data_IF_747184843042
#
_entry.id   IF_747184843042
#
_cell.length_a   1.000
_cell.length_b   1.000
_cell.length_c   1.000
_cell.angle_alpha   90.00
_cell.angle_beta   90.00
_cell.angle_gamma   90.00
#
_symmetry.space_group_name_H-M   'P 1'
#
loop_
_entity.id
_entity.type
_entity.pdbx_description
1 polymer ?
#
# COMPACT_ATOMS: atom_id res chain seq x y z
N UNK A 1 -5.36 39.18 -56.27
CA UNK A 1 -6.28 38.53 -55.23
C UNK A 1 -5.06 38.81 -54.12
N UNK A 2 -5.24 39.22 -53.00
CA UNK A 2 -4.14 38.95 -51.85
C UNK A 2 -4.59 37.70 -51.09
N UNK A 3 -3.98 36.88 -51.02
CA UNK A 3 -4.77 35.89 -49.47
C UNK A 3 -4.58 36.66 -48.35
N UNK A 4 -5.70 36.64 -47.88
CA UNK A 4 -6.15 37.00 -46.51
C UNK A 4 -5.86 35.32 -45.47
N UNK A 5 -4.64 35.89 -44.31
CA UNK A 5 -4.20 34.98 -43.81
C UNK A 5 -5.09 34.87 -42.15
N UNK A 6 -5.92 34.02 -42.35
CA UNK A 6 -6.64 33.87 -40.66
C UNK A 6 -5.65 33.27 -39.96
N UNK A 7 -5.78 34.60 -38.63
CA UNK A 7 -4.65 33.92 -37.70
C UNK A 7 -5.62 33.37 -36.40
N UNK A 8 -5.36 32.14 -36.45
CA UNK A 8 -6.40 31.30 -35.49
C UNK A 8 -5.57 31.70 -34.43
N UNK A 9 -5.96 32.23 -33.58
CA UNK A 9 -5.97 32.81 -31.60
C UNK A 9 -6.08 31.24 -30.93
N UNK A 10 -5.21 30.15 -30.97
CA UNK A 10 -5.51 29.32 -29.55
C UNK A 10 -5.34 29.72 -28.53
N UNK A 11 -6.26 29.43 -27.49
CA UNK A 11 -6.91 29.82 -26.34
C UNK A 11 -5.93 28.61 -25.47
N UNK A 12 -4.90 28.61 -24.68
CA UNK A 12 -4.11 27.61 -24.26
C UNK A 12 -5.12 27.35 -22.44
N UNK A 13 -6.46 26.73 -22.99
CA UNK A 13 -6.52 26.80 -21.15
C UNK A 13 -5.31 26.23 -20.76
N UNK A 14 -4.82 26.50 -19.61
CA UNK A 14 -3.76 26.24 -18.68
C UNK A 14 -4.97 25.50 -17.13
N UNK A 15 -5.45 24.67 -17.57
CA UNK A 15 -6.15 23.75 -16.79
C UNK A 15 -5.33 23.64 -15.07
N UNK A 16 -5.16 24.60 -14.79
CA UNK A 16 -4.13 24.61 -13.32
C UNK A 16 -5.54 23.31 -12.71
N UNK A 17 -4.13 22.19 -13.06
CA UNK A 17 -4.48 21.01 -11.95
C UNK A 17 -4.12 21.06 -10.24
N UNK A 18 -5.56 21.34 -9.85
CA UNK A 18 -5.58 21.66 -8.31
C UNK A 18 -4.53 20.59 -7.38
N UNK A 19 -4.27 19.71 -7.91
CA UNK A 19 -2.95 18.72 -7.28
C UNK A 19 -1.71 18.44 -7.99
N UNK A 20 -0.91 19.64 -7.60
CA UNK A 20 0.35 19.31 -8.49
C UNK A 20 0.99 18.47 -7.64
N UNK A 21 1.82 18.33 -7.88
CA UNK A 21 2.94 16.90 -7.76
C UNK A 21 4.06 17.45 -6.04
N UNK A 22 4.29 18.86 -6.31
CA UNK A 22 5.23 19.59 -5.31
C UNK A 22 4.04 20.12 -4.08
N UNK A 23 2.76 20.45 -4.28
CA UNK A 23 2.31 20.62 -3.14
C UNK A 23 2.07 19.16 -2.44
N UNK A 24 1.60 18.19 -3.02
CA UNK A 24 0.95 16.51 -2.30
C UNK A 24 2.87 16.26 -1.56
N UNK A 25 4.34 16.30 -1.68
CA UNK A 25 5.38 16.24 -1.92
C UNK A 25 5.20 17.09 -0.36
N UNK A 26 4.99 18.48 -0.79
CA UNK A 26 4.99 19.26 0.74
C UNK A 26 4.29 19.07 1.82
N UNK A 27 3.25 18.77 1.76
CA UNK A 27 2.05 18.24 2.37
C UNK A 27 2.56 17.09 3.61
N UNK A 28 3.44 15.98 2.27
CA UNK A 28 3.91 14.80 2.90
C UNK A 28 5.32 15.10 3.56
N UNK A 29 6.10 16.20 3.43
CA UNK A 29 7.33 16.40 4.03
C UNK A 29 6.77 16.52 5.61
N UNK A 30 5.81 17.72 5.88
CA UNK A 30 5.18 18.48 7.05
C UNK A 30 4.25 16.83 7.85
N UNK A 31 3.91 15.98 7.30
CA UNK A 31 3.14 15.09 8.16
C UNK A 31 4.51 14.12 8.44
N UNK A 32 5.21 13.74 7.32
CA UNK A 32 6.63 12.99 8.18
C UNK A 32 7.46 13.56 9.17
N UNK A 33 7.38 15.22 9.12
CA UNK A 33 8.44 15.48 10.08
C UNK A 33 7.31 15.80 11.79
N UNK A 34 5.90 16.37 11.58
CA UNK A 34 4.80 15.73 12.27
C UNK A 34 5.13 14.67 13.19
N UNK A 35 5.09 13.60 12.63
CA UNK A 35 5.26 12.02 12.86
C UNK A 35 6.35 11.78 13.66
N UNK A 36 7.55 12.28 12.79
CA UNK A 36 9.06 12.50 13.64
C UNK A 36 9.33 12.78 15.16
N UNK A 37 8.55 14.11 15.40
CA UNK A 37 8.58 14.68 16.37
C UNK A 37 7.74 14.98 17.37
N UNK A 38 6.37 14.16 17.07
CA UNK A 38 5.17 14.36 17.77
C UNK A 38 4.49 15.62 17.83
N UNK A 39 4.81 16.44 17.04
CA UNK A 39 4.77 18.12 16.96
C UNK A 39 3.49 17.81 15.77
N UNK A 40 2.79 18.49 16.18
CA UNK A 40 0.96 18.88 15.45
C UNK A 40 1.67 20.14 14.28
N UNK A 41 2.43 21.00 14.85
CA UNK A 41 2.43 22.59 14.08
C UNK A 41 3.13 22.37 12.79
N UNK A 42 3.69 21.45 12.49
CA UNK A 42 4.30 21.66 11.19
C UNK A 42 3.10 21.04 9.99
N UNK A 43 2.11 20.37 10.46
CA UNK A 43 1.16 19.46 9.85
C UNK A 43 0.00 20.52 9.34
N UNK A 44 -0.10 21.57 10.91
CA UNK A 44 -1.66 22.23 10.59
C UNK A 44 -2.00 23.20 10.08
N UNK A 45 -0.75 23.57 9.26
CA UNK A 45 -0.88 24.29 7.90
C UNK A 45 -1.69 23.73 6.63
N UNK A 46 -1.53 22.49 6.73
CA UNK A 46 -1.84 21.66 5.67
C UNK A 46 -3.55 21.31 5.57
N UNK A 47 -4.08 21.04 7.29
CA UNK A 47 -4.95 21.08 7.67
C UNK A 47 -6.27 22.13 6.76
N UNK A 48 -7.58 21.45 6.37
CA UNK A 48 -8.52 22.35 6.48
C UNK A 48 -9.36 22.57 7.42
N UNK A 49 -9.44 24.16 7.60
CA UNK A 49 -10.26 24.52 9.19
C UNK A 49 -11.88 24.55 8.37
N UNK A 50 -12.29 23.97 7.26
CA UNK A 50 -13.42 24.38 6.85
C UNK A 50 -14.09 22.64 6.01
N UNK A 51 -13.25 22.41 5.54
CA UNK A 51 -13.43 20.70 4.37
C UNK A 51 -12.92 19.57 5.32
N UNK A 52 -12.15 19.70 6.55
CA UNK A 52 -11.87 18.34 7.52
C UNK A 52 -12.73 17.62 8.17
N UNK A 53 -12.43 16.54 7.43
CA UNK A 53 -13.96 15.23 7.48
C UNK A 53 -13.01 14.48 8.89
N UNK A 54 -11.69 14.65 9.29
CA UNK A 54 -11.41 13.97 10.29
C UNK A 54 -9.78 13.29 10.35
N UNK A 55 -9.36 12.64 11.96
CA UNK A 55 -8.37 11.96 11.73
C UNK A 55 -8.83 10.84 12.18
N UNK A 56 -8.34 9.74 11.56
CA UNK A 56 -8.86 7.80 11.42
C UNK A 56 -7.69 7.75 11.73
N UNK A 57 -7.46 6.62 12.52
CA UNK A 57 -6.57 5.11 13.14
C UNK A 57 -7.12 3.97 12.87
N UNK A 58 -6.59 3.18 12.45
CA UNK A 58 -7.84 1.52 12.17
C UNK A 58 -9.19 1.61 11.68
N UNK A 59 -9.72 2.34 10.87
CA UNK A 59 -11.16 2.84 11.04
C UNK A 59 -11.58 3.65 11.98
N UNK A 60 -11.30 3.92 13.06
CA UNK A 60 -11.74 4.96 14.21
C UNK A 60 -11.43 6.04 13.96
N UNK A 61 -11.89 7.34 14.03
CA UNK A 61 -12.27 8.62 14.29
C UNK A 61 -11.33 9.37 15.93
N UNK A 62 -10.22 9.62 15.70
CA UNK A 62 -9.61 10.53 16.92
C UNK A 62 -9.42 11.96 16.86
N UNK A 63 -9.16 11.91 17.72
CA UNK A 63 -8.82 13.95 17.90
C UNK A 63 -6.85 13.90 17.59
N UNK A 64 -6.72 14.40 16.61
CA UNK A 64 -5.03 14.59 16.00
C UNK A 64 -4.26 14.39 17.62
N UNK A 65 -4.61 15.28 18.37
CA UNK A 65 -3.68 15.65 19.62
C UNK A 65 -3.49 14.40 20.67
N UNK A 66 -4.95 12.89 20.35
CA UNK A 66 -4.20 11.72 21.17
C UNK A 66 -3.83 10.48 20.25
N UNK A 67 -3.89 10.87 19.15
CA UNK A 67 -3.47 9.95 18.16
C UNK A 67 -2.17 9.69 17.56
N UNK A 68 -1.62 8.48 16.59
CA UNK A 68 -0.42 8.50 16.34
C UNK A 68 0.48 9.36 16.06
N UNK A 69 -0.40 10.33 15.51
CA UNK A 69 0.87 11.92 14.95
C UNK A 69 0.85 13.03 15.96
N UNK A 70 0.61 12.78 17.42
CA UNK A 70 0.98 13.10 18.31
C UNK A 70 2.10 12.71 18.95
N UNK A 71 2.19 11.40 19.00
CA UNK A 71 3.34 10.81 19.55
C UNK A 71 4.78 10.86 18.77
N UNK A 72 5.69 10.81 19.13
CA UNK A 72 6.90 10.82 18.09
C UNK A 72 7.20 9.28 17.65
N UNK A 73 7.72 9.29 16.60
CA UNK A 73 8.14 7.90 16.01
C UNK A 73 9.87 7.57 15.46
N UNK A 74 10.43 7.08 15.71
CA UNK A 74 11.40 7.18 15.27
C UNK A 74 11.43 6.25 13.41
N UNK A 75 11.36 7.08 12.84
CA UNK A 75 11.07 5.93 11.27
C UNK A 75 12.41 6.36 11.04
N UNK A 76 12.37 4.53 10.51
CA UNK A 76 13.51 4.10 10.00
C UNK A 76 13.26 3.97 8.23
N UNK A 77 12.77 3.92 7.74
CA UNK A 77 11.71 3.92 6.20
C UNK A 77 10.53 4.79 6.45
N UNK A 78 10.63 5.41 4.69
CA UNK A 78 9.59 6.03 4.20
C UNK A 78 9.24 5.64 2.84
N UNK A 79 8.43 5.27 2.40
CA UNK A 79 7.59 5.25 0.88
C UNK A 79 6.38 6.10 0.62
N UNK A 80 6.75 6.99 0.05
CA UNK A 80 5.35 7.94 -0.67
C UNK A 80 5.44 7.33 -2.23
N UNK A 81 3.82 7.58 -2.45
CA UNK A 81 3.38 7.30 -3.93
C UNK A 81 1.96 9.05 -4.16
N UNK A 82 2.14 9.26 -4.75
CA UNK A 82 1.16 10.76 -5.04
C UNK A 82 0.23 10.08 -6.42
N UNK A 83 -0.87 10.26 -5.72
CA UNK A 83 -2.13 10.54 -7.08
C UNK A 83 -2.36 11.84 -7.34
N UNK A 84 -1.90 12.61 -8.36
CA UNK A 84 -2.69 13.64 -9.03
C UNK A 84 -3.86 13.54 -9.43
N UNK A 85 -4.67 12.09 -9.54
CA UNK A 85 -6.20 12.07 -10.46
C UNK A 85 -6.94 12.47 -9.01
N UNK A 86 -6.77 11.72 -8.32
CA UNK A 86 -7.38 11.69 -6.93
C UNK A 86 -7.54 12.50 -5.49
N UNK A 87 -6.66 13.16 -6.11
CA UNK A 87 -5.65 14.42 -4.91
C UNK A 87 -5.50 13.88 -3.62
N UNK A 88 -4.49 12.67 -3.64
CA UNK A 88 -4.26 11.89 -2.43
C UNK A 88 -3.50 11.58 -2.50
N UNK A 89 -2.30 10.89 -1.30
CA UNK A 89 -1.03 10.43 -0.93
C UNK A 89 -1.43 9.06 -0.67
N UNK A 90 -0.37 8.35 -0.43
CA UNK A 90 -0.27 6.99 0.46
C UNK A 90 1.53 7.17 0.69
N UNK A 91 1.28 6.88 1.77
CA UNK A 91 3.11 7.02 2.61
C UNK A 91 3.18 5.22 3.44
N UNK A 92 4.04 4.76 3.29
CA UNK A 92 4.53 3.77 4.27
C UNK A 92 5.85 3.88 4.77
N UNK A 93 5.12 3.72 6.21
CA UNK A 93 6.87 4.20 7.17
C UNK A 93 6.95 3.36 7.93
N UNK A 94 8.39 2.74 8.09
CA UNK A 94 8.32 1.27 9.23
C UNK A 94 8.93 2.28 9.89
N UNK A 95 8.92 2.20 11.61
CA UNK A 95 9.47 2.32 12.84
C UNK A 95 10.15 0.75 12.84
N UNK A 96 10.99 0.40 12.76
CA UNK A 96 11.92 -0.60 13.55
C UNK A 96 12.70 -0.07 14.79
N UNK A 97 12.14 -1.05 15.66
CA UNK A 97 12.94 -1.21 17.11
C UNK A 97 13.02 -1.83 17.47
N UNK A 98 13.87 -2.37 19.02
CA UNK A 98 13.40 -3.45 19.55
C UNK A 98 12.48 -4.11 20.75
N UNK A 99 11.43 -2.70 20.39
CA UNK A 99 9.84 -3.12 21.68
C UNK A 99 9.23 -2.61 20.39
N UNK A 100 8.46 -3.26 20.12
CA UNK A 100 7.20 -2.96 18.83
C UNK A 100 7.36 -2.27 17.84
N UNK A 101 8.11 -3.32 16.85
CA UNK A 101 8.30 -2.44 15.30
C UNK A 101 6.68 -2.48 14.70
N UNK A 102 6.42 -1.76 13.90
CA UNK A 102 5.12 -1.19 13.13
C UNK A 102 5.70 -0.99 11.58
N UNK A 103 4.61 -0.93 10.74
CA UNK A 103 4.86 -0.70 9.56
C UNK A 103 3.28 -0.12 9.42
N UNK A 104 3.28 1.48 9.41
CA UNK A 104 2.03 2.41 8.98
C UNK A 104 1.91 2.75 7.94
N UNK A 105 0.77 2.25 7.45
CA UNK A 105 -0.18 3.21 5.85
C UNK A 105 -0.73 4.07 6.29
N UNK A 106 -0.54 5.27 5.66
CA UNK A 106 -1.12 6.93 5.91
C UNK A 106 -1.37 7.29 4.48
N UNK A 107 -2.90 7.26 4.47
CA UNK A 107 -3.75 7.94 3.50
C UNK A 107 -3.78 9.90 3.81
N UNK A 108 -3.29 10.47 3.21
CA UNK A 108 -3.67 12.28 2.96
C UNK A 108 -4.67 12.11 1.97
N UNK A 109 -6.10 12.84 1.80
CA UNK A 109 -6.89 13.19 0.80
C UNK A 109 -6.90 14.48 0.86
N UNK A 110 -7.11 15.32 -0.20
CA UNK A 110 -7.00 16.74 -0.49
C UNK A 110 -8.08 17.23 -0.96
N UNK A 111 -8.77 18.49 -0.66
CA UNK A 111 -9.76 19.29 -1.43
C UNK A 111 -9.40 20.86 -0.84
N UNK A 112 -9.49 21.15 -2.36
CA UNK A 112 -9.19 22.91 -2.63
C UNK A 112 -7.42 23.13 -2.12
N UNK A 113 -6.62 22.38 -2.28
CA UNK A 113 -4.98 22.21 -1.70
C UNK A 113 -4.93 21.95 -0.16
N UNK A 114 -5.70 21.56 0.28
CA UNK A 114 -5.95 21.11 1.81
C UNK A 114 -6.03 19.79 2.15
N UNK A 115 -5.73 19.66 3.19
CA UNK A 115 -5.95 18.01 3.43
C UNK A 115 -7.45 18.17 4.44
N UNK A 116 -8.32 17.16 3.56
CA UNK A 116 -9.97 17.32 4.20
C UNK A 116 -10.00 16.03 4.60
N UNK A 117 -9.23 14.94 4.56
CA UNK A 117 -8.99 13.17 4.99
C UNK A 117 -7.87 12.78 5.81
N UNK A 118 -7.78 12.21 6.59
CA UNK A 118 -6.16 11.85 6.92
C UNK A 118 -6.70 9.98 7.83
N UNK A 119 -5.95 8.95 7.06
CA UNK A 119 -5.91 7.95 7.60
C UNK A 119 -4.75 7.61 7.94
N UNK A 120 -4.61 6.77 8.66
CA UNK A 120 -3.53 5.91 9.53
C UNK A 120 -3.93 4.47 9.83
N UNK A 121 -3.59 3.26 9.36
CA UNK A 121 -3.36 2.41 10.15
C UNK A 121 -1.90 1.95 10.38
N UNK A 122 -2.10 1.30 11.62
CA UNK A 122 -0.93 0.62 12.53
C UNK A 122 -1.07 -1.20 12.25
N UNK A 123 0.28 -1.62 11.97
CA UNK A 123 0.18 -3.17 12.13
C UNK A 123 1.36 -3.67 12.62
N UNK A 124 1.07 -3.97 13.87
CA UNK A 124 2.31 -4.51 14.46
C UNK A 124 2.81 -6.01 14.22
N UNK A 125 4.32 -5.91 13.85
CA UNK A 125 5.41 -7.32 13.30
C UNK A 125 6.21 -7.29 14.29
N UNK A 126 5.42 -7.34 15.30
CA UNK A 126 6.96 -8.27 16.43
C UNK A 126 6.73 -9.80 15.90
N UNK A 127 8.11 -10.72 16.34
CA UNK A 127 7.82 -11.74 16.25
C UNK A 127 7.25 -12.29 16.83
N UNK A 128 6.43 -13.95 16.59
CA UNK A 128 5.37 -14.44 16.25
C UNK A 128 6.02 -15.34 17.70
N UNK A 129 5.34 -15.36 18.94
CA UNK A 129 6.04 -16.54 19.87
C UNK A 129 5.68 -17.67 19.38
N UNK A 130 7.49 -18.58 19.55
CA UNK A 130 7.64 -20.16 19.12
C UNK A 130 6.86 -20.71 18.86
N UNK A 131 5.66 -20.85 19.59
CA UNK A 131 4.37 -21.85 20.47
C UNK A 131 3.21 -21.34 19.18
N UNK A 132 3.26 -20.21 18.50
CA UNK A 132 2.19 -19.69 17.58
C UNK A 132 3.02 -19.63 16.40
N UNK A 133 4.39 -19.53 16.09
CA UNK A 133 5.41 -19.85 14.78
C UNK A 133 4.46 -21.27 13.89
N UNK A 134 4.18 -21.04 12.71
CA UNK A 134 4.03 -21.87 11.78
C UNK A 134 5.34 -21.85 11.30
N UNK A 135 6.00 -23.52 10.73
CA UNK A 135 6.92 -23.72 10.01
C UNK A 135 6.67 -22.73 8.62
N UNK A 136 8.06 -23.14 7.68
CA UNK A 136 7.98 -22.65 6.55
C UNK A 136 7.23 -23.47 5.23
N UNK A 137 7.07 -24.57 5.34
CA UNK A 137 6.50 -25.84 4.61
C UNK A 137 4.85 -25.32 5.01
N UNK A 138 4.38 -25.27 6.21
CA UNK A 138 2.77 -24.55 6.63
C UNK A 138 2.69 -23.56 5.76
N UNK A 139 3.33 -22.78 6.10
CA UNK A 139 3.32 -21.06 5.26
C UNK A 139 3.65 -21.25 3.93
N UNK A 140 4.49 -21.82 3.18
CA UNK A 140 4.57 -21.79 1.79
C UNK A 140 3.19 -22.55 0.94
N UNK A 141 2.36 -23.77 1.75
CA UNK A 141 1.49 -24.26 1.31
C UNK A 141 0.19 -23.66 1.31
N UNK A 142 -0.16 -22.19 2.71
CA UNK A 142 -0.83 -21.23 2.28
C UNK A 142 -0.20 -20.50 0.93
N UNK A 143 0.53 -19.80 1.09
CA UNK A 143 0.75 -19.28 -0.42
C UNK A 143 0.64 -19.71 -1.60
N UNK A 144 0.43 -21.28 -1.95
CA UNK A 144 0.51 -21.90 -2.78
C UNK A 144 -1.03 -21.91 -3.44
N UNK A 145 -1.96 -22.09 -1.89
CA UNK A 145 -3.18 -22.15 -2.17
C UNK A 145 -4.04 -21.00 -2.77
N UNK A 146 -2.90 -19.84 -1.84
CA UNK A 146 -3.71 -18.53 -2.40
C UNK A 146 -3.14 -18.21 -3.75
N UNK A 147 -2.09 -18.68 -4.32
CA UNK A 147 -2.16 -18.35 -5.66
C UNK A 147 -2.24 -18.96 -6.52
N UNK A 148 -3.01 -20.50 -6.40
CA UNK A 148 -3.64 -21.23 -6.97
C UNK A 148 -4.98 -20.64 -7.48
N UNK A 149 -5.60 -20.39 -6.25
CA UNK A 149 -7.08 -19.40 -6.30
C UNK A 149 -7.51 -18.84 -7.46
N UNK A 150 -6.25 -17.75 -7.90
CA UNK A 150 -6.35 -17.57 -9.04
C UNK A 150 -6.68 -18.02 -10.67
N UNK A 151 -6.05 -19.07 -10.01
CA UNK A 151 -6.01 -20.07 -11.55
C UNK A 151 -7.68 -20.70 -11.72
N UNK A 152 -7.93 -21.56 -10.29
CA UNK A 152 -8.55 -22.03 -9.79
C UNK A 152 -9.52 -22.30 -8.47
N UNK A 153 -10.62 -21.36 -8.77
CA UNK A 153 -11.46 -21.13 -7.55
C UNK A 153 -12.13 -22.16 -6.74
N UNK A 154 -11.93 -23.12 -7.01
CA UNK A 154 -12.29 -24.60 -5.89
C UNK A 154 -10.97 -24.49 -5.19
N UNK A 155 -9.93 -23.89 -5.24
CA UNK A 155 -8.57 -24.36 -4.52
C UNK A 155 -9.02 -23.68 -3.24
N UNK A 156 -8.98 -24.56 -2.08
CA UNK A 156 -9.65 -23.81 -0.62
C UNK A 156 -8.23 -23.13 -0.06
N UNK A 157 -8.47 -22.07 0.20
CA UNK A 157 -7.32 -20.99 0.70
C UNK A 157 -7.76 -20.42 2.42
N UNK A 158 -6.25 -20.92 3.13
CA UNK A 158 -6.79 -20.95 4.64
C UNK A 158 -6.50 -19.82 5.19
N UNK A 159 -7.88 -18.99 4.55
CA UNK A 159 -8.03 -17.54 4.89
C UNK A 159 -7.77 -17.38 6.95
N UNK A 160 -7.32 -16.42 7.30
CA UNK A 160 -7.71 -15.76 8.87
C UNK A 160 -9.02 -15.03 8.65
N UNK A 161 -9.47 -14.69 9.79
CA UNK A 161 -10.76 -13.81 10.22
C UNK A 161 -10.83 -13.26 11.20
N UNK A 162 -10.33 -11.82 11.47
CA UNK A 162 -10.84 -10.83 10.60
C UNK A 162 -9.43 -11.01 9.58
N UNK A 163 -9.72 -10.50 8.15
CA UNK A 163 -8.46 -10.60 6.87
C UNK A 163 -8.69 -9.18 5.69
N UNK A 164 -8.09 -8.63 5.62
CA UNK A 164 -7.94 -8.07 4.32
C UNK A 164 -6.97 -8.43 3.33
N UNK A 165 -7.61 -8.22 1.92
CA UNK A 165 -6.29 -8.57 0.56
C UNK A 165 -6.19 -6.88 0.04
N UNK A 166 -5.15 -6.58 -0.12
CA UNK A 166 -4.68 -5.68 -0.56
C UNK A 166 -3.93 -5.97 -2.12
N UNK A 167 -4.42 -6.26 -3.09
CA UNK A 167 -4.00 -6.50 -4.30
C UNK A 167 -4.59 -5.69 -5.63
N UNK A 168 -3.59 -5.25 -6.47
CA UNK A 168 -3.59 -4.11 -7.70
C UNK A 168 -4.23 -3.03 -7.28
N UNK A 169 -3.88 -2.32 -5.93
CA UNK A 169 -4.57 -1.42 -5.35
C UNK A 169 -5.85 -1.47 -5.26
N UNK A 170 -6.61 -2.44 -5.06
CA UNK A 170 -7.99 -2.89 -4.43
C UNK A 170 -7.75 -3.09 -3.08
N UNK A 171 -8.41 -2.60 -1.86
CA UNK A 171 -8.79 -3.02 -0.73
C UNK A 171 -9.76 -3.66 -0.38
N UNK A 172 -9.73 -4.86 -0.34
CA UNK A 172 -10.67 -5.74 -0.24
C UNK A 172 -11.67 -6.06 1.07
N UNK A 173 -12.77 -6.63 1.24
CA UNK A 173 -13.67 -6.62 2.33
C UNK A 173 -12.88 -6.10 4.00
N UNK A 174 -13.40 -4.65 4.09
CA UNK A 174 -12.92 -4.10 5.58
C UNK A 174 -13.68 -4.20 6.81
N UNK A 175 -13.41 -4.90 7.52
CA UNK A 175 -14.61 -4.80 9.10
C UNK A 175 -14.10 -6.07 9.50
N UNK A 176 -14.80 -6.00 10.59
CA UNK A 176 -14.72 -7.27 11.90
C UNK A 176 -15.01 -8.62 11.33
N UNK A 177 -15.66 -8.56 10.49
CA UNK A 177 -15.68 -9.97 9.41
C UNK A 177 -15.34 -9.74 7.75
N UNK A 178 -14.34 -9.34 7.75
CA UNK A 178 -13.57 -9.27 6.03
C UNK A 178 -13.07 -10.79 6.07
N UNK A 179 -13.38 -11.47 5.06
CA UNK A 179 -12.68 -12.68 4.44
C UNK A 179 -11.63 -12.84 3.68
N UNK A 180 -11.20 -11.86 2.84
CA UNK A 180 -10.24 -12.20 2.05
C UNK A 180 -10.43 -12.78 1.18
N UNK A 181 -11.58 -13.39 0.96
CA UNK A 181 -11.90 -14.16 -0.20
C UNK A 181 -12.69 -13.81 -1.32
N UNK A 182 -13.47 -12.72 -1.37
CA UNK A 182 -14.00 -11.66 -2.09
C UNK A 182 -13.31 -10.74 -3.28
N UNK A 183 -13.69 -10.97 -4.34
CA UNK A 183 -13.22 -10.15 -5.73
C UNK A 183 -11.67 -10.95 -6.34
N UNK A 184 -11.01 -12.33 -5.97
CA UNK A 184 -10.29 -12.90 -6.49
C UNK A 184 -10.72 -13.14 -7.83
N UNK A 185 -9.79 -12.95 -9.09
CA UNK A 185 -9.70 -13.14 -10.04
C UNK A 185 -9.87 -14.53 -10.96
N UNK A 186 -10.31 -15.11 -11.56
CA UNK A 186 -10.21 -15.97 -12.33
C UNK A 186 -9.56 -16.53 -13.44
N UNK A 187 -8.70 -17.66 -13.70
CA UNK A 187 -8.46 -17.79 -15.22
C UNK A 187 -6.94 -16.82 -15.51
N UNK A 188 -6.16 -16.42 -14.03
CA UNK A 188 -5.32 -15.88 -13.90
C UNK A 188 -4.03 -16.54 -13.60
N UNK A 189 -3.16 -17.52 -14.13
CA UNK A 189 -1.86 -17.85 -13.76
C UNK A 189 -0.93 -17.39 -13.30
N UNK A 190 -0.68 -17.86 -12.13
CA UNK A 190 0.98 -17.41 -11.25
C UNK A 190 2.02 -18.76 -11.14
N UNK A 191 2.93 -18.84 -11.56
CA UNK A 191 3.84 -19.76 -11.67
C UNK A 191 5.08 -18.96 -11.83
N UNK A 192 5.78 -20.14 -11.91
CA UNK A 192 7.96 -20.02 -11.47
C UNK A 192 8.00 -19.21 -10.01
N UNK A 193 7.42 -19.58 -8.95
CA UNK A 193 7.27 -18.78 -7.73
C UNK A 193 8.97 -19.17 -7.29
N UNK A 194 9.47 -18.02 -6.87
CA UNK A 194 10.60 -18.38 -6.03
C UNK A 194 10.34 -17.52 -4.35
N UNK A 195 10.14 -18.59 -3.69
CA UNK A 195 10.23 -17.90 -2.03
C UNK A 195 11.05 -17.56 -1.45
N UNK A 196 10.96 -16.45 -0.62
CA UNK A 196 11.83 -16.26 0.73
C UNK A 196 11.09 -16.13 2.23
N UNK A 197 10.87 -17.25 2.47
CA UNK A 197 9.76 -17.42 3.99
C UNK A 197 10.43 -16.77 5.25
N UNK A 198 9.97 -16.25 5.93
CA UNK A 198 10.47 -15.93 7.40
C UNK A 198 9.08 -16.50 8.42
N UNK A 199 9.82 -17.36 9.26
CA UNK A 199 8.90 -18.47 10.34
C UNK A 199 8.64 -17.54 11.07
N UNK A 200 9.85 -16.22 11.77
CA UNK A 200 9.65 -15.71 13.02
C UNK A 200 8.22 -14.63 12.64
N UNK A 201 8.45 -14.23 11.57
CA UNK A 201 7.50 -13.19 11.31
C UNK A 201 5.83 -13.82 10.45
N UNK A 202 6.49 -14.61 10.35
CA UNK A 202 4.69 -15.42 9.89
C UNK A 202 4.34 -15.16 7.99
N UNK A 203 5.54 -14.46 7.68
CA UNK A 203 5.66 -13.93 6.18
C UNK A 203 6.30 -14.63 5.17
N UNK A 204 5.67 -14.36 3.89
CA UNK A 204 6.61 -14.76 2.44
C UNK A 204 6.39 -13.59 1.57
N UNK A 205 7.46 -13.45 0.91
CA UNK A 205 7.79 -12.83 -0.28
C UNK A 205 7.80 -13.82 -1.34
N UNK A 206 6.96 -14.08 -2.43
CA UNK A 206 6.79 -14.71 -3.91
C UNK A 206 7.35 -13.69 -5.27
N UNK A 207 8.62 -14.10 -5.36
CA UNK A 207 9.02 -13.63 -7.19
C UNK A 207 7.90 -14.80 -7.59
N UNK A 208 7.28 -13.95 -8.81
CA UNK A 208 6.44 -15.02 -9.48
C UNK A 208 6.24 -14.37 -10.78
N UNK A 209 6.01 -15.17 -11.87
CA UNK A 209 5.41 -14.64 -13.04
C UNK A 209 3.88 -14.93 -13.44
N UNK A 210 3.35 -13.50 -13.54
CA UNK A 210 1.82 -13.13 -13.44
C UNK A 210 1.29 -12.92 -14.83
N UNK A 211 0.00 -13.60 -15.22
CA UNK A 211 -0.73 -13.71 -16.15
C UNK A 211 -1.10 -14.90 -17.44
N UNK A 212 -1.31 -14.26 -18.30
CA UNK A 212 -1.82 -15.24 -19.50
C UNK A 212 -0.68 -15.34 -20.32
N UNK A 213 0.23 -14.47 -20.36
CA UNK A 213 1.70 -14.48 -21.64
C UNK A 213 2.56 -15.14 -21.10
N UNK A 214 2.73 -16.08 -20.12
CA UNK A 214 4.07 -16.64 -19.99
C UNK A 214 4.78 -17.10 -21.02
N UNK A 215 4.36 -17.53 -22.30
CA UNK A 215 5.13 -18.46 -23.11
C UNK A 215 5.97 -17.71 -23.44
N UNK A 216 6.63 -16.67 -23.67
CA UNK A 216 7.46 -15.51 -24.41
C UNK A 216 8.94 -15.31 -23.43
N UNK A 217 9.24 -15.85 -22.47
CA UNK A 217 9.83 -16.10 -22.09
C UNK A 217 10.67 -17.64 -21.44
N UNK A 218 11.95 -17.75 -22.18
CA UNK A 218 12.78 -19.05 -22.69
C UNK A 218 12.95 -19.36 -21.20
N UNK A 219 12.93 -20.64 -20.76
CA UNK A 219 13.18 -21.45 -19.77
C UNK A 219 14.66 -21.36 -19.65
N UNK A 220 15.63 -21.06 -20.35
CA UNK A 220 17.59 -21.87 -20.63
C UNK A 220 18.61 -20.86 -20.16
N UNK A 221 18.18 -19.44 -19.86
CA UNK A 221 19.93 -18.77 -19.80
C UNK A 221 19.86 -17.72 -18.96
N UNK A 222 19.05 -17.89 -17.91
CA UNK A 222 19.16 -16.83 -16.88
C UNK A 222 20.78 -16.17 -16.25
N UNK A 223 21.28 -15.90 -16.75
CA UNK A 223 22.61 -15.19 -16.13
C UNK A 223 21.97 -14.08 -14.84
N UNK A 224 22.33 -13.69 -14.54
CA UNK A 224 22.38 -12.49 -13.36
C UNK A 224 22.50 -11.12 -13.71
N UNK A 225 22.71 -11.24 -15.38
CA UNK A 225 22.82 -9.61 -15.84
C UNK A 225 21.44 -8.83 -16.89
N UNK A 226 20.26 -10.24 -16.73
CA UNK A 226 19.14 -9.55 -17.73
C UNK A 226 18.21 -10.01 -16.76
N UNK A 227 17.43 -9.23 -15.67
CA UNK A 227 16.13 -9.33 -15.38
C UNK A 227 14.90 -8.37 -16.50
N UNK A 228 14.16 -9.23 -17.16
CA UNK A 228 12.93 -8.82 -18.22
C UNK A 228 12.09 -8.51 -17.23
N UNK A 229 11.17 -7.29 -17.58
CA UNK A 229 10.43 -6.59 -17.09
C UNK A 229 8.54 -7.25 -16.73
N UNK A 230 8.93 -8.53 -16.23
CA UNK A 230 7.43 -8.60 -15.63
C UNK A 230 7.66 -9.56 -14.41
N UNK A 231 8.95 -9.22 -13.39
CA UNK A 231 8.90 -9.90 -12.50
C UNK A 231 7.71 -9.17 -11.18
N UNK A 232 6.95 -9.60 -10.97
CA UNK A 232 5.58 -9.10 -9.61
C UNK A 232 6.13 -9.56 -8.83
N UNK A 233 6.90 -8.53 -7.86
CA UNK A 233 7.00 -9.05 -6.04
C UNK A 233 5.68 -9.14 -5.61
N UNK A 234 5.38 -10.13 -5.35
CA UNK A 234 3.90 -10.30 -4.42
C UNK A 234 4.37 -10.58 -2.90
N UNK A 235 4.39 -9.63 -1.82
CA UNK A 235 4.41 -9.73 -0.66
C UNK A 235 3.47 -10.31 0.09
N UNK A 236 3.29 -11.50 0.39
CA UNK A 236 2.19 -11.96 0.99
C UNK A 236 2.47 -12.29 2.84
N UNK A 237 2.16 -10.93 3.53
CA UNK A 237 2.38 -11.16 4.76
C UNK A 237 0.84 -11.64 5.70
N UNK A 238 0.80 -12.48 6.01
CA UNK A 238 -0.10 -13.38 7.23
C UNK A 238 0.16 -13.26 8.56
N UNK A 239 -0.08 -11.92 9.05
CA UNK A 239 -0.21 -11.91 10.61
C UNK A 239 -1.44 -12.54 11.10
N UNK A 240 -1.43 -13.94 11.74
CA UNK A 240 -2.59 -14.36 12.17
C UNK A 240 -3.30 -13.74 13.28
N UNK A 241 -4.02 -12.71 13.10
CA UNK A 241 -4.72 -12.25 14.37
C UNK A 241 -5.47 -13.66 15.28
N UNK A 242 -5.10 -13.91 15.86
CA UNK A 242 -5.57 -14.58 17.05
C UNK A 242 -6.48 -13.59 18.20
#
# INVERSE_FOLDING_TARGET
MLPTTLLLTTLFATAFTHCTRPLLASAVSAYLTAQLTGSLSPFTAYISNTTFLGYYENAINLPLSSSLIANPLLLTHNRTIYDLSSCATFTELVVAGPTNPFVIGTQLRFTNHKISKFWTSREAWDPIPISERDNADTIRKATDAYLDVFSNPNVTVPWGTPCVRLEGGLYGDPGVNGTCAGGVPTGVPMKRRRYVVDEEMGAVDVLLDFGKNLAKVPLENWSLTECPASDDTLYVGKRSFA
#
